data_IF_418315138582
#
_entry.id   IF_418315138582
#
_cell.length_a   1.000
_cell.length_b   1.000
_cell.length_c   1.000
_cell.angle_alpha   90.00
_cell.angle_beta   90.00
_cell.angle_gamma   90.00
#
_symmetry.space_group_name_H-M   'P 1'
#
loop_
_entity.id
_entity.type
_entity.pdbx_description
1 polymer ?
#
# COMPACT_ATOMS: atom_id res chain seq x y z
N UNK A 1 4.60 -12.54 24.40
CA UNK A 1 5.23 -12.50 22.93
C UNK A 1 6.25 -13.17 22.16
N UNK A 2 5.36 -14.36 22.06
CA UNK A 2 5.88 -16.04 21.59
C UNK A 2 7.35 -15.31 20.42
N UNK A 3 8.41 -16.13 20.51
CA UNK A 3 9.54 -15.39 19.85
C UNK A 3 9.45 -16.25 18.16
N UNK A 4 8.54 -15.32 17.56
CA UNK A 4 8.45 -15.49 16.57
C UNK A 4 10.24 -14.77 15.46
N UNK A 5 10.56 -15.54 14.52
CA UNK A 5 11.47 -15.47 13.61
C UNK A 5 11.22 -14.34 12.86
N UNK A 6 11.80 -13.46 12.08
CA UNK A 6 12.17 -12.61 11.14
C UNK A 6 11.47 -13.40 9.72
N UNK A 7 11.80 -15.15 9.75
CA UNK A 7 11.64 -15.58 8.44
C UNK A 7 9.94 -15.89 8.83
N UNK A 8 9.57 -16.08 9.51
CA UNK A 8 8.03 -16.28 10.24
C UNK A 8 7.32 -15.02 9.66
N UNK A 9 7.34 -14.28 10.21
CA UNK A 9 7.01 -13.26 9.95
C UNK A 9 7.28 -12.69 7.95
N UNK A 10 8.16 -12.79 7.53
CA UNK A 10 8.36 -12.50 6.00
C UNK A 10 7.00 -13.53 5.53
N UNK A 11 7.51 -15.06 5.60
CA UNK A 11 6.43 -15.89 5.52
C UNK A 11 4.71 -15.93 5.31
N UNK A 12 4.09 -14.78 6.50
CA UNK A 12 2.85 -14.44 6.58
C UNK A 12 2.96 -13.13 6.03
N UNK A 13 3.63 -12.64 6.03
CA UNK A 13 3.48 -11.42 4.71
C UNK A 13 3.18 -11.60 3.21
N UNK A 14 4.06 -12.84 2.66
CA UNK A 14 4.18 -13.51 1.32
C UNK A 14 2.52 -14.17 1.25
N UNK A 15 2.24 -14.71 2.62
CA UNK A 15 0.57 -15.35 2.31
C UNK A 15 0.04 -13.97 2.21
N UNK A 16 -0.12 -13.01 2.81
CA UNK A 16 -0.95 -12.31 2.64
C UNK A 16 -1.31 -11.32 1.62
N UNK A 17 0.15 -10.85 0.86
CA UNK A 17 0.31 -10.55 -0.24
C UNK A 17 -0.47 -11.04 -1.02
N UNK A 18 -0.37 -12.69 -1.45
CA UNK A 18 -0.84 -12.98 -2.26
C UNK A 18 -2.13 -13.38 -1.95
N UNK A 19 -3.11 -13.38 -0.46
CA UNK A 19 -4.40 -13.05 -0.24
C UNK A 19 -4.79 -12.01 -0.96
N UNK A 20 -3.91 -10.55 -0.72
CA UNK A 20 -4.45 -9.19 -1.65
C UNK A 20 -4.32 -9.64 -2.81
N UNK A 21 -3.35 -9.92 -3.44
CA UNK A 21 -3.27 -10.45 -5.29
C UNK A 21 -4.79 -10.98 -5.33
N UNK A 22 -5.47 -11.64 -5.20
CA UNK A 22 -6.82 -12.64 -4.97
C UNK A 22 -7.65 -11.81 -4.88
N UNK A 23 -7.30 -11.30 -3.86
CA UNK A 23 -8.86 -10.04 -3.56
C UNK A 23 -8.67 -9.02 -4.85
N UNK A 24 -7.11 -8.38 -5.10
CA UNK A 24 -7.63 -7.72 -6.45
C UNK A 24 -8.20 -8.43 -7.69
N UNK A 25 -7.58 -9.59 -8.17
CA UNK A 25 -7.74 -9.93 -9.53
C UNK A 25 -9.22 -10.24 -9.88
N UNK A 26 -10.12 -10.61 -8.24
CA UNK A 26 -11.55 -10.91 -7.77
C UNK A 26 -12.17 -9.69 -8.87
N UNK A 27 -11.42 -8.74 -7.91
CA UNK A 27 -12.56 -6.56 -8.23
C UNK A 27 -12.15 -6.62 -9.70
N UNK A 28 -10.84 -6.82 -9.97
CA UNK A 28 -10.52 -6.64 -11.93
C UNK A 28 -11.85 -7.60 -12.74
N UNK A 29 -12.03 -8.70 -12.43
CA UNK A 29 -12.90 -9.80 -12.60
C UNK A 29 -13.92 -8.85 -12.94
N UNK A 30 -14.74 -9.13 -11.98
CA UNK A 30 -15.88 -8.56 -11.77
C UNK A 30 -16.40 -6.94 -12.68
N UNK A 31 -15.25 -5.85 -12.57
CA UNK A 31 -14.89 -5.04 -13.24
C UNK A 31 -15.19 -5.18 -14.84
N UNK A 32 -14.22 -5.89 -15.39
CA UNK A 32 -14.18 -6.60 -16.61
C UNK A 32 -15.42 -7.41 -17.05
N UNK A 33 -16.12 -8.39 -16.23
CA UNK A 33 -17.49 -8.65 -16.63
C UNK A 33 -18.55 -7.93 -16.63
N UNK A 34 -18.46 -6.89 -15.86
CA UNK A 34 -19.71 -5.70 -15.82
C UNK A 34 -19.23 -4.97 -17.07
N UNK A 35 -17.99 -4.50 -17.96
CA UNK A 35 -18.17 -4.10 -18.96
C UNK A 35 -18.39 -4.92 -20.36
N UNK A 36 -18.00 -6.53 -20.35
CA UNK A 36 -18.53 -7.42 -21.17
C UNK A 36 -19.99 -7.71 -20.93
N UNK A 37 -20.41 -7.42 -19.69
CA UNK A 37 -22.02 -7.29 -19.97
C UNK A 37 -23.23 -6.38 -20.55
N UNK A 38 -23.19 -6.91 -21.58
CA UNK A 38 -24.05 -5.77 -22.37
C UNK A 38 -24.24 -4.61 -23.22
N UNK A 39 -24.26 -4.54 -24.93
CA UNK A 39 -24.36 -3.52 -25.67
C UNK A 39 -26.13 -2.69 -25.50
N UNK A 40 -27.01 -3.38 -24.65
CA UNK A 40 -28.35 -2.77 -24.70
C UNK A 40 -29.27 -2.86 -23.21
N UNK A 41 -28.57 -3.56 -22.30
CA UNK A 41 -28.46 -2.84 -20.81
C UNK A 41 -29.10 -1.85 -20.21
N UNK A 42 -30.33 -1.19 -20.08
CA UNK A 42 -30.17 0.34 -19.53
C UNK A 42 -29.45 0.85 -18.02
N UNK A 43 -29.33 -0.76 -17.21
CA UNK A 43 -28.81 -0.40 -16.17
C UNK A 43 -27.47 -0.49 -15.87
N UNK A 44 -26.60 -0.33 -16.90
CA UNK A 44 -24.90 -0.33 -17.06
C UNK A 44 -24.44 1.00 -15.45
N UNK A 45 -24.80 1.83 -15.35
CA UNK A 45 -24.97 2.93 -14.33
C UNK A 45 -25.07 2.40 -12.76
N UNK A 46 -25.83 1.44 -12.67
CA UNK A 46 -26.39 0.72 -11.36
C UNK A 46 -25.41 -0.32 -11.12
N UNK A 47 -24.73 -1.00 -11.89
CA UNK A 47 -24.03 -2.20 -11.73
C UNK A 47 -22.84 -1.53 -11.30
N UNK A 48 -22.28 -0.53 -11.83
CA UNK A 48 -20.82 -0.11 -11.81
C UNK A 48 -21.04 0.77 -9.91
N UNK A 49 -22.17 1.18 -9.79
CA UNK A 49 -22.18 1.84 -8.17
C UNK A 49 -22.43 0.47 -7.57
N UNK A 50 -23.18 -0.48 -7.59
CA UNK A 50 -22.77 -1.62 -7.03
C UNK A 50 -21.27 -2.17 -6.73
N UNK A 51 -20.40 -2.01 -7.91
CA UNK A 51 -18.79 -2.46 -7.98
C UNK A 51 -17.78 -1.24 -6.58
N UNK A 52 -18.84 -0.16 -6.69
CA UNK A 52 -18.24 0.85 -5.44
C UNK A 52 -18.31 0.80 -4.12
N UNK A 53 -19.76 -0.33 -3.99
CA UNK A 53 -19.53 -0.98 -2.48
C UNK A 53 -19.31 -2.17 -2.51
N UNK A 54 -18.57 -3.02 -3.15
CA UNK A 54 -17.91 -4.16 -3.37
C UNK A 54 -16.97 -4.48 -2.03
N UNK A 55 -17.21 -5.63 -1.51
CA UNK A 55 -16.56 -6.02 -0.57
C UNK A 55 -14.92 -6.40 -0.91
N UNK A 56 -15.12 -6.58 -1.77
CA UNK A 56 -14.04 -7.12 -2.66
C UNK A 56 -12.79 -5.87 -2.64
N UNK A 57 -13.30 -4.93 -2.83
CA UNK A 57 -12.89 -3.00 -3.23
C UNK A 57 -12.15 -2.96 -1.32
N UNK A 58 -12.65 -3.48 -0.96
CA UNK A 58 -12.41 -3.45 1.06
C UNK A 58 -11.44 -3.90 1.52
N UNK A 59 -11.38 -5.64 1.04
CA UNK A 59 -10.99 -7.08 1.29
C UNK A 59 -9.45 -6.40 0.96
N UNK A 60 -9.34 -5.55 -0.21
CA UNK A 60 -8.03 -6.20 -0.79
C UNK A 60 -6.94 -5.13 0.00
N UNK A 61 -7.48 -3.83 0.32
CA UNK A 61 -6.28 -2.88 1.34
C UNK A 61 -6.43 -3.65 3.10
N UNK A 62 -7.25 -4.27 3.31
CA UNK A 62 -7.45 -5.20 4.41
C UNK A 62 -6.20 -6.00 4.47
N UNK A 63 -6.48 -7.23 3.57
CA UNK A 63 -5.04 -8.20 3.61
C UNK A 63 -3.95 -7.55 3.14
N UNK A 64 -3.91 -6.20 2.60
CA UNK A 64 -2.73 -5.24 2.55
C UNK A 64 -1.91 -4.92 3.75
N UNK A 65 -3.09 -4.63 4.70
CA UNK A 65 -2.49 -4.20 5.73
C UNK A 65 -2.16 -5.10 6.68
N UNK A 66 -2.57 -6.36 6.39
CA UNK A 66 -1.78 -7.81 7.44
C UNK A 66 -0.28 -7.92 7.02
N UNK A 67 -0.42 -7.67 5.71
CA UNK A 67 0.98 -8.26 5.11
C UNK A 67 2.01 -6.87 5.73
N UNK A 68 1.41 -5.21 5.41
CA UNK A 68 2.51 -4.10 6.59
C UNK A 68 2.58 -4.12 7.81
N UNK A 69 1.83 -4.64 8.30
CA UNK A 69 1.99 -5.53 9.67
C UNK A 69 3.02 -6.41 10.06
N UNK A 70 2.82 -7.64 9.14
CA UNK A 70 4.21 -8.56 9.35
C UNK A 70 5.68 -7.89 8.92
N UNK A 71 5.59 -7.71 7.88
CA UNK A 71 6.72 -6.61 7.39
C UNK A 71 6.82 -5.70 8.88
N UNK A 72 6.08 -4.56 8.78
CA UNK A 72 6.91 -4.00 9.83
C UNK A 72 7.66 -4.54 11.14
N UNK A 73 6.66 -6.13 11.86
CA UNK A 73 6.95 -7.31 12.53
C UNK A 73 8.53 -7.31 12.26
N UNK A 74 9.08 -7.64 11.25
CA UNK A 74 10.03 -8.54 10.70
C UNK A 74 11.07 -6.85 10.64
N UNK A 75 10.90 -6.08 10.56
CA UNK A 75 11.74 -5.11 10.65
C UNK A 75 12.15 -4.48 12.10
N UNK A 76 11.09 -4.37 12.92
CA UNK A 76 11.86 -4.49 14.28
C UNK A 76 12.78 -5.55 14.88
N UNK A 77 11.94 -6.63 14.48
CA UNK A 77 12.91 -8.23 15.22
C UNK A 77 14.93 -8.06 14.45
N UNK A 78 14.73 -7.10 13.25
CA UNK A 78 15.75 -6.95 12.44
C UNK A 78 16.83 -5.95 13.18
N UNK A 79 15.94 -4.91 13.83
CA UNK A 79 16.26 -3.33 14.83
C UNK A 79 16.62 -4.48 15.95
N UNK A 80 16.51 -4.71 16.49
CA UNK A 80 16.18 -5.76 17.88
C UNK A 80 18.00 -6.96 17.40
N UNK A 81 18.14 -7.04 16.37
CA UNK A 81 19.86 -8.01 15.80
C UNK A 81 20.49 -7.34 15.26
N UNK A 82 20.62 -5.54 15.41
CA UNK A 82 21.11 -4.53 14.75
C UNK A 82 21.45 -4.64 13.24
N UNK A 83 20.53 -5.41 12.53
CA UNK A 83 20.51 -5.44 11.10
C UNK A 83 19.91 -4.22 10.32
N UNK A 84 20.53 -3.48 11.00
CA UNK A 84 20.01 -1.75 10.71
C UNK A 84 19.35 -1.47 9.08
N UNK A 85 20.60 -2.00 8.26
CA UNK A 85 20.37 -1.30 6.67
C UNK A 85 18.82 -2.60 6.00
N UNK A 86 19.16 -3.62 6.41
CA UNK A 86 18.01 -4.63 5.79
C UNK A 86 16.29 -4.35 7.05
N UNK A 87 16.64 -3.97 8.12
CA UNK A 87 15.04 -3.32 8.73
C UNK A 87 14.98 -2.10 7.47
N UNK A 88 15.52 -1.11 7.45
CA UNK A 88 15.14 0.05 6.92
C UNK A 88 14.70 0.05 5.06
N UNK A 89 15.64 -1.20 4.55
CA UNK A 89 15.20 -1.48 3.13
C UNK A 89 13.38 -2.08 3.32
N UNK A 90 12.84 -2.82 4.12
CA UNK A 90 11.93 -3.98 4.52
C UNK A 90 11.12 -2.87 4.74
N UNK A 91 11.15 -1.40 5.73
CA UNK A 91 10.33 -0.36 5.65
C UNK A 91 9.91 0.48 4.62
N UNK A 92 11.12 0.68 3.55
CA UNK A 92 11.04 1.22 2.69
C UNK A 92 10.18 0.60 1.26
N UNK A 93 10.40 -1.09 1.18
CA UNK A 93 9.36 -1.96 0.85
C UNK A 93 7.48 -1.83 1.23
N UNK A 94 7.96 -1.81 2.71
CA UNK A 94 6.14 -1.46 2.94
C UNK A 94 5.98 -0.17 2.34
N UNK A 95 6.13 1.34 2.60
CA UNK A 95 6.09 2.19 2.28
C UNK A 95 6.09 2.63 0.47
N UNK A 96 6.59 1.57 0.09
CA UNK A 96 6.20 1.48 -2.03
C UNK A 96 5.13 0.63 -1.66
N UNK A 97 4.83 -0.39 -1.13
CA UNK A 97 3.16 -0.98 -1.10
C UNK A 97 2.32 -0.30 -0.97
N UNK A 98 2.34 0.22 -0.01
CA UNK A 98 1.12 1.16 0.40
C UNK A 98 0.67 2.93 -0.08
N UNK A 99 1.85 3.28 -1.19
CA UNK A 99 1.78 4.33 -2.24
C UNK A 99 1.42 3.21 -3.50
N UNK A 100 2.00 2.12 -3.57
CA UNK A 100 1.27 1.18 -4.82
C UNK A 100 -0.36 1.12 -4.87
N UNK A 101 -0.71 0.76 -3.66
CA UNK A 101 -1.84 0.25 -3.42
C UNK A 101 -2.90 1.35 -3.12
N UNK A 102 -2.18 2.92 -2.78
CA UNK A 102 -3.80 3.99 -2.90
C UNK A 102 -3.58 4.59 -4.41
N UNK A 103 -2.52 4.58 -4.86
CA UNK A 103 -2.57 4.52 -6.13
C UNK A 103 -3.30 3.73 -7.34
N UNK A 104 -3.45 2.31 -7.10
CA UNK A 104 -4.26 1.54 -7.74
C UNK A 104 -5.82 1.65 -7.60
N UNK A 105 -6.02 2.15 -6.04
CA UNK A 105 -7.58 2.27 -5.26
C UNK A 105 -8.06 3.63 -6.44
N UNK A 106 -7.35 4.41 -6.26
CA UNK A 106 -7.71 5.89 -6.79
C UNK A 106 -7.83 5.72 -8.14
N UNK A 107 -7.22 4.56 -9.03
CA UNK A 107 -7.43 4.62 -10.58
C UNK A 107 -8.90 3.48 -10.58
N UNK A 108 -9.22 2.85 -10.12
CA UNK A 108 -10.38 2.07 -9.59
C UNK A 108 -11.58 2.98 -9.45
N UNK A 109 -11.40 3.75 -8.45
CA UNK A 109 -12.36 4.74 -7.96
C UNK A 109 -12.89 5.74 -9.32
N UNK A 110 -12.00 6.24 -9.68
CA UNK A 110 -12.24 7.29 -10.99
C UNK A 110 -12.47 6.48 -11.95
N UNK A 111 -12.61 5.37 -12.65
CA UNK A 111 -13.11 4.58 -13.52
C UNK A 111 -14.40 4.19 -13.21
N UNK A 112 -15.11 3.63 -11.98
CA UNK A 112 -16.08 3.36 -11.65
C UNK A 112 -17.00 4.64 -11.70
N UNK A 113 -16.34 6.01 -11.18
CA UNK A 113 -17.25 6.54 -11.27
C UNK A 113 -17.42 7.50 -12.68
N UNK A 114 -16.46 7.46 -13.38
CA UNK A 114 -16.61 8.03 -14.63
C UNK A 114 -17.90 7.20 -15.62
N UNK A 115 -17.58 5.75 -15.25
CA UNK A 115 -18.53 4.30 -16.14
C UNK A 115 -19.85 5.08 -15.39
N UNK A 116 -20.42 5.54 -14.23
CA UNK A 116 -21.66 5.62 -13.42
C UNK A 116 -22.16 6.72 -14.10
N UNK A 117 -21.16 7.93 -14.28
CA UNK A 117 -21.57 9.51 -15.19
C UNK A 117 -21.92 9.17 -15.83
N UNK A 118 -20.98 8.45 -17.07
CA UNK A 118 -21.72 8.20 -18.44
C UNK A 118 -22.58 7.59 -18.74
N UNK A 119 -23.17 6.40 -17.89
CA UNK A 119 -24.21 5.93 -17.97
C UNK A 119 -25.20 5.96 -16.42
N UNK A 120 -25.87 6.80 -16.68
CA UNK A 120 -26.93 7.59 -15.64
C UNK A 120 -28.03 6.17 -15.77
N UNK A 121 -28.29 5.90 -14.53
CA UNK A 121 -29.14 5.04 -14.53
C UNK A 121 -30.70 5.15 -14.74
N UNK A 122 -30.79 4.95 -15.75
CA UNK A 122 -32.83 5.52 -16.58
C UNK A 122 -33.85 5.56 -15.31
N UNK A 123 -33.52 4.21 -14.05
CA UNK A 123 -34.56 3.94 -12.86
C UNK A 123 -34.26 5.13 -12.00
N UNK A 124 -33.52 5.81 -11.76
CA UNK A 124 -33.60 7.17 -10.68
C UNK A 124 -34.51 8.13 -11.55
N UNK A 125 -34.32 8.50 -12.73
CA UNK A 125 -34.94 9.36 -13.68
C UNK A 125 -36.81 9.44 -13.37
N UNK A 126 -36.94 8.36 -13.26
CA UNK A 126 -38.45 8.16 -13.28
C UNK A 126 -39.55 7.98 -11.82
N UNK A 127 -38.36 7.78 -11.06
CA UNK A 127 -38.92 8.09 -9.41
C UNK A 127 -38.69 9.22 -8.65
N UNK A 128 -37.99 10.16 -9.40
CA UNK A 128 -37.65 11.81 -8.84
C UNK A 128 -37.42 12.32 -10.43
N UNK A 129 -38.39 12.97 -10.14
CA UNK A 129 -38.67 13.97 -11.19
C UNK A 129 -37.22 15.15 -11.03
N UNK A 130 -36.33 15.31 -12.26
CA UNK A 130 -35.27 15.79 -12.42
C UNK A 130 -34.31 15.92 -11.62
N UNK A 131 -33.66 14.67 -11.18
CA UNK A 131 -32.78 14.74 -10.73
C UNK A 131 -31.52 15.22 -11.60
N UNK A 132 -30.84 16.24 -10.98
CA UNK A 132 -29.50 16.90 -11.81
C UNK A 132 -28.51 15.94 -11.48
N UNK A 133 -27.25 16.06 -12.48
CA UNK A 133 -26.37 15.88 -12.52
C UNK A 133 -25.34 16.04 -11.28
N UNK A 134 -26.02 16.80 -10.86
CA UNK A 134 -25.23 17.32 -9.38
C UNK A 134 -25.90 16.13 -8.51
N UNK A 135 -26.65 15.57 -8.13
CA UNK A 135 -27.36 14.75 -7.40
C UNK A 135 -26.79 13.30 -7.17
N UNK A 136 -26.72 13.26 -8.44
CA UNK A 136 -25.69 11.43 -9.09
C UNK A 136 -24.33 11.56 -8.23
N UNK A 137 -23.69 12.92 -8.68
CA UNK A 137 -22.25 13.28 -8.55
C UNK A 137 -22.18 13.17 -6.18
N UNK A 138 -23.16 14.04 -6.05
CA UNK A 138 -22.95 13.97 -4.25
C UNK A 138 -23.33 12.24 -4.02
N UNK A 139 -24.62 11.81 -4.71
CA UNK A 139 -24.72 9.96 -4.10
C UNK A 139 -23.22 9.37 -4.91
N UNK A 140 -22.76 9.29 -5.69
CA UNK A 140 -21.84 8.33 -5.86
C UNK A 140 -20.57 8.90 -4.97
N UNK A 141 -20.12 10.21 -4.59
CA UNK A 141 -19.26 10.23 -3.31
C UNK A 141 -19.56 9.79 -2.64
N UNK A 142 -21.01 10.01 -1.84
CA UNK A 142 -21.02 9.32 -0.48
C UNK A 142 -20.97 7.63 -0.56
N UNK A 143 -21.18 7.02 -1.69
CA UNK A 143 -21.07 5.66 -1.91
C UNK A 143 -19.34 5.01 -1.60
N UNK A 144 -18.79 5.90 -2.18
CA UNK A 144 -17.10 5.83 -2.17
C UNK A 144 -16.03 6.57 -1.10
N UNK A 145 -17.42 7.00 0.00
CA UNK A 145 -17.03 7.52 1.15
C UNK A 145 -15.79 6.68 1.77
N UNK A 146 -15.97 5.49 2.13
CA UNK A 146 -15.33 4.37 2.69
C UNK A 146 -13.92 4.53 2.15
N UNK A 147 -13.71 4.83 0.55
CA UNK A 147 -12.67 4.90 0.08
C UNK A 147 -11.64 5.82 0.77
N UNK A 148 -12.28 7.08 1.45
CA UNK A 148 -11.40 8.29 1.66
C UNK A 148 -10.78 8.02 3.34
N UNK A 149 -11.62 6.71 3.69
CA UNK A 149 -10.86 6.60 4.84
C UNK A 149 -9.72 5.86 4.50
N UNK A 150 -9.44 4.92 3.36
CA UNK A 150 -8.85 4.28 2.90
C UNK A 150 -7.63 5.35 2.60
N UNK A 151 -7.75 6.21 1.74
CA UNK A 151 -6.86 6.43 1.66
C UNK A 151 -5.66 7.67 2.60
N UNK A 152 -6.88 8.00 4.02
CA UNK A 152 -6.76 8.76 4.94
C UNK A 152 -5.36 8.29 5.50
N UNK A 153 -5.96 6.31 5.60
CA UNK A 153 -4.98 5.22 6.70
C UNK A 153 -4.03 4.88 6.07
N UNK A 154 -4.20 5.06 4.66
CA UNK A 154 -3.15 4.23 3.95
C UNK A 154 -2.33 5.18 4.18
N UNK A 155 -1.90 6.43 3.77
CA UNK A 155 -0.91 8.01 3.68
C UNK A 155 -0.52 8.04 5.07
N UNK A 156 -1.49 7.49 6.65
CA UNK A 156 -0.97 7.69 7.70
C UNK A 156 0.26 6.28 7.96
N UNK A 157 -0.37 5.61 7.41
CA UNK A 157 0.83 4.51 7.96
C UNK A 157 1.55 4.94 7.51
N UNK A 158 1.61 4.68 5.66
CA UNK A 158 2.47 5.74 5.03
C UNK A 158 3.88 6.47 5.71
N UNK A 159 2.96 7.46 6.17
CA UNK A 159 4.41 8.46 6.75
C UNK A 159 4.85 8.26 8.25
N UNK A 160 4.37 7.67 8.94
CA UNK A 160 5.09 6.95 9.80
C UNK A 160 5.98 5.48 9.55
N UNK A 161 6.12 5.07 8.78
CA UNK A 161 7.05 4.09 8.07
C UNK A 161 8.05 5.13 8.01
N UNK A 162 7.89 5.86 6.43
CA UNK A 162 8.68 6.82 6.46
C UNK A 162 9.54 7.24 7.25
N UNK A 163 8.71 7.89 8.24
CA UNK A 163 10.06 8.44 9.60
C UNK A 163 10.92 7.66 9.93
N UNK A 164 10.20 6.08 10.70
CA UNK A 164 10.60 5.29 10.72
C UNK A 164 12.18 4.81 9.88
N UNK A 165 11.39 4.32 8.84
CA UNK A 165 13.21 4.44 7.88
C UNK A 165 14.15 5.45 7.53
N UNK A 166 13.56 6.47 8.27
CA UNK A 166 14.35 7.60 7.93
C UNK A 166 15.49 7.27 9.47
N UNK A 167 15.39 7.43 10.73
CA UNK A 167 15.30 6.97 11.98
C UNK A 167 16.73 6.03 11.66
N UNK A 168 16.14 4.84 11.41
CA UNK A 168 17.32 3.48 10.54
C UNK A 168 18.15 4.03 9.69
N UNK A 169 18.03 4.84 8.79
CA UNK A 169 19.25 5.53 8.04
C UNK A 169 19.77 6.39 8.41
N UNK A 170 19.86 6.82 9.65
CA UNK A 170 20.45 8.22 10.16
C UNK A 170 21.47 7.26 11.11
N UNK A 171 20.90 6.12 11.89
CA UNK A 171 21.52 5.59 12.53
C UNK A 171 22.58 4.38 12.28
N UNK A 172 22.47 4.25 11.02
CA UNK A 172 23.33 3.58 10.32
C UNK A 172 24.42 4.71 9.71
N UNK A 173 24.21 5.61 9.28
CA UNK A 173 24.63 6.92 8.95
C UNK A 173 25.79 7.23 9.79
N UNK A 174 25.44 7.12 11.39
CA UNK A 174 26.27 7.39 12.47
C UNK A 174 27.05 6.47 12.71
N UNK A 175 26.62 4.84 13.19
CA UNK A 175 27.49 4.25 12.93
C UNK A 175 28.72 3.81 12.20
N UNK A 176 28.51 4.25 10.84
CA UNK A 176 29.24 3.93 9.64
C UNK A 176 30.62 5.35 10.21
N UNK A 177 29.81 6.48 11.03
CA UNK A 177 30.64 7.09 10.98
C UNK A 177 31.56 7.31 12.06
N UNK A 178 30.82 6.84 13.01
CA UNK A 178 31.65 6.35 14.50
C UNK A 178 32.94 5.36 13.87
N UNK A 179 32.64 3.91 13.25
CA UNK A 179 33.84 3.15 12.65
C UNK A 179 34.67 3.71 12.13
N UNK A 180 34.08 5.15 11.17
CA UNK A 180 35.46 5.60 10.08
C UNK A 180 36.36 6.54 10.82
N UNK A 181 36.47 6.47 12.50
CA UNK A 181 36.85 7.81 13.67
C UNK A 181 37.69 6.62 14.69
N UNK A 182 37.39 5.44 14.46
CA UNK A 182 38.02 4.69 15.50
C UNK A 182 39.53 4.55 15.36
N UNK A 183 40.42 4.70 16.16
CA UNK A 183 42.17 5.01 15.81
C UNK A 183 42.44 3.42 15.47
N UNK A 184 41.80 2.81 15.10
CA UNK A 184 42.69 1.76 15.01
C UNK A 184 42.64 1.02 13.21
N UNK A 185 41.75 1.92 12.88
CA UNK A 185 42.11 2.29 11.47
C UNK A 185 43.13 3.14 10.55
N UNK A 186 42.86 4.22 11.73
CA UNK A 186 43.83 5.05 11.49
C UNK A 186 45.87 4.09 10.96
N UNK A 187 45.55 3.67 12.72
CA UNK A 187 47.28 3.20 13.09
C UNK A 187 47.45 1.78 11.51
N UNK A 188 46.16 1.37 11.11
CA UNK A 188 46.22 0.44 9.90
C UNK A 188 47.05 1.02 8.26
N UNK A 189 46.12 2.01 8.38
CA UNK A 189 47.22 2.83 7.67
C UNK A 189 48.32 3.52 7.70
N UNK A 190 48.81 4.01 8.77
CA UNK A 190 50.03 4.32 9.53
C UNK A 190 51.16 3.33 8.69
N UNK A 191 50.81 2.18 9.59
CA UNK A 191 51.43 0.83 9.40
C UNK A 191 51.86 0.54 8.57
N UNK A 192 51.10 0.35 7.51
CA UNK A 192 51.61 -0.12 5.63
C UNK A 192 52.46 0.77 5.07
N UNK A 193 52.41 2.53 5.63
CA UNK A 193 53.37 3.00 4.86
C UNK A 193 54.71 3.42 5.18
N UNK A 194 54.98 2.64 6.60
CA UNK A 194 56.55 2.39 7.38
C UNK A 194 57.53 1.26 6.78
N UNK A 195 57.23 0.56 6.21
CA UNK A 195 58.04 -0.98 6.14
C UNK A 195 58.44 -0.59 4.53
N UNK A 196 59.21 0.12 4.03
CA UNK A 196 60.35 0.02 3.35
C UNK A 196 61.34 -0.98 3.67
N UNK A 197 61.15 -2.31 3.11
CA UNK A 197 62.06 -3.23 3.37
C UNK A 197 63.65 -2.68 2.72
N UNK A 198 64.69 -3.39 3.16
CA UNK A 198 66.41 -2.95 2.85
C UNK A 198 67.00 -2.67 1.53
#
# INVERSE_FOLDING_TARGET
IHQTNVDTQLQLASEYKSKASRQWKTLVSSISSTHAGTPHNTDGGGRFRLLLQSDALHQYPVELLQMVRHLISAAVLLEDTNELSRAADLLAEVSAQLEHTSRRMRRVEVKLIKHVVRHPHRSSHERLGGSSTSDLSKMVKHDAGWMYLWYYALSRIQSVVHFREYQLRLRLMNSLRTQSMTPEFGLACYNTLGQRPP
#
